data_IF_622789181394
#
_entry.id   IF_622789181394
#
_cell.length_a   1.000
_cell.length_b   1.000
_cell.length_c   1.000
_cell.angle_alpha   90.00
_cell.angle_beta   90.00
_cell.angle_gamma   90.00
#
_symmetry.space_group_name_H-M   'P 1'
#
loop_
_entity.id
_entity.type
_entity.pdbx_description
1 polymer ?
#
# COMPACT_ATOMS: atom_id res chain seq x y z
N UNK A 1 -5.20 -4.18 21.47
CA UNK A 1 -4.48 -2.37 21.60
C UNK A 1 -4.77 -1.78 22.91
N UNK A 2 -3.82 -0.99 23.27
CA UNK A 2 -3.91 -0.18 24.81
C UNK A 2 -4.47 1.45 24.40
N UNK A 3 -5.70 2.00 24.29
CA UNK A 3 -5.84 2.91 24.02
C UNK A 3 -6.02 3.94 24.70
N UNK A 4 -5.57 5.25 24.50
CA UNK A 4 -5.52 6.02 26.57
C UNK A 4 -6.42 7.82 25.74
N UNK A 5 -6.97 8.19 26.57
CA UNK A 5 -7.49 9.44 26.22
C UNK A 5 -6.86 10.45 26.15
N UNK A 6 -5.41 10.55 26.45
CA UNK A 6 -4.34 11.40 26.22
C UNK A 6 -3.31 10.87 26.02
N UNK A 7 -2.08 11.80 25.42
CA UNK A 7 -0.72 11.64 25.30
C UNK A 7 -0.12 11.34 27.41
N UNK A 8 1.13 10.70 27.38
CA UNK A 8 1.70 10.76 28.62
C UNK A 8 2.72 12.31 28.52
N UNK A 9 3.15 12.66 29.39
CA UNK A 9 3.68 14.03 29.01
C UNK A 9 5.44 13.15 27.95
N UNK A 10 5.56 11.87 28.56
CA UNK A 10 6.91 11.92 27.84
C UNK A 10 6.67 9.88 27.30
N UNK A 11 7.74 10.06 25.99
CA UNK A 11 7.49 8.47 25.45
C UNK A 11 9.15 8.65 25.13
N UNK A 12 9.18 7.24 24.86
CA UNK A 12 10.79 6.49 24.19
C UNK A 12 10.89 6.53 22.85
N UNK A 13 9.77 6.71 22.16
CA UNK A 13 9.46 6.33 20.60
C UNK A 13 8.07 6.81 20.32
N UNK A 14 8.16 7.77 19.66
CA UNK A 14 6.79 8.42 18.92
C UNK A 14 6.62 8.26 17.58
N UNK A 15 5.39 7.49 16.76
CA UNK A 15 4.97 6.95 15.98
C UNK A 15 4.24 7.85 15.78
N UNK A 16 3.99 8.73 14.61
CA UNK A 16 2.82 9.88 13.94
C UNK A 16 2.56 8.98 12.65
N UNK A 17 0.78 8.90 12.73
CA UNK A 17 -0.06 8.04 11.89
C UNK A 17 -0.45 6.59 12.28
N UNK A 18 -1.93 6.56 12.44
CA UNK A 18 -2.67 5.06 12.67
C UNK A 18 -2.82 4.23 11.23
N UNK A 19 -2.40 4.51 10.07
CA UNK A 19 -2.43 3.67 8.96
C UNK A 19 -1.31 2.42 8.94
N UNK A 20 -1.62 1.62 7.99
CA UNK A 20 -0.88 -0.14 7.98
C UNK A 20 0.98 0.58 8.46
N UNK A 21 1.13 1.61 7.92
CA UNK A 21 2.76 1.61 8.09
C UNK A 21 3.25 2.33 9.53
N UNK A 22 2.17 3.10 10.26
CA UNK A 22 2.86 3.21 11.45
C UNK A 22 2.24 2.24 12.56
N UNK A 23 0.88 1.34 12.21
CA UNK A 23 1.04 0.22 12.65
C UNK A 23 1.69 -0.94 12.83
N UNK A 24 2.44 -1.40 12.06
CA UNK A 24 3.37 -2.06 11.61
C UNK A 24 4.71 -1.41 12.18
N UNK A 25 5.35 0.26 12.02
CA UNK A 25 6.50 0.61 13.17
C UNK A 25 6.14 0.07 14.64
N UNK A 26 4.95 0.47 14.98
CA UNK A 26 4.51 0.72 16.23
C UNK A 26 5.16 -0.71 17.01
N UNK A 27 4.19 -2.45 16.04
CA UNK A 27 4.28 -3.30 16.36
C UNK A 27 5.71 -3.80 16.37
N UNK A 28 6.66 -3.48 15.17
CA UNK A 28 7.69 -4.02 15.24
C UNK A 28 9.07 -3.14 15.84
N UNK A 29 8.91 -2.19 16.57
CA UNK A 29 9.33 -1.35 17.87
C UNK A 29 8.99 -1.58 19.26
N UNK A 30 7.82 -2.13 19.21
CA UNK A 30 7.27 -2.62 20.18
C UNK A 30 8.00 -3.75 20.56
N UNK A 31 8.35 -5.08 19.23
CA UNK A 31 8.78 -6.43 19.41
C UNK A 31 10.05 -5.85 19.34
N UNK A 32 10.97 -5.20 19.54
CA UNK A 32 12.14 -4.52 19.60
C UNK A 32 12.39 -4.34 20.86
N UNK A 33 11.53 -4.67 22.00
CA UNK A 33 11.79 -3.75 23.14
C UNK A 33 11.88 -2.04 23.42
N UNK A 34 11.61 -1.28 22.08
CA UNK A 34 11.40 0.04 22.23
C UNK A 34 9.92 0.15 22.83
N UNK A 35 9.34 1.10 24.12
CA UNK A 35 8.58 1.70 24.01
C UNK A 35 7.99 2.47 23.27
N UNK A 36 6.70 2.08 22.99
CA UNK A 36 6.26 3.10 21.62
C UNK A 36 5.17 3.62 22.13
N UNK A 37 4.78 4.92 21.64
CA UNK A 37 3.41 5.84 21.67
C UNK A 37 3.27 6.05 20.09
N UNK A 38 1.89 5.72 19.83
CA UNK A 38 1.23 5.81 18.68
C UNK A 38 0.38 6.90 18.61
N UNK A 39 0.57 7.94 17.49
CA UNK A 39 -0.27 9.16 17.80
C UNK A 39 -1.45 9.01 16.25
N UNK A 40 -2.48 9.15 16.33
CA UNK A 40 -3.17 9.12 15.21
C UNK A 40 -3.95 10.53 15.45
N UNK A 41 -4.28 11.31 14.15
CA UNK A 41 -4.77 12.95 14.31
C UNK A 41 -6.40 12.70 13.89
N UNK A 42 -6.70 11.54 13.58
CA UNK A 42 -8.09 11.37 13.35
C UNK A 42 -8.41 10.76 14.60
N UNK A 43 -10.52 10.32 14.39
CA UNK A 43 -10.65 9.86 15.79
C UNK A 43 -10.86 8.16 15.50
N UNK A 44 -10.03 7.55 14.85
CA UNK A 44 -9.57 6.50 14.65
C UNK A 44 -8.66 5.99 13.41
N UNK A 45 -7.79 5.21 13.98
CA UNK A 45 -6.52 3.82 13.39
C UNK A 45 -7.50 3.68 11.76
N UNK A 46 -6.71 3.82 10.90
CA UNK A 46 -7.01 3.07 9.73
C UNK A 46 -8.22 3.32 8.81
N UNK A 47 -8.02 5.06 8.94
CA UNK A 47 -9.24 5.74 8.24
C UNK A 47 -9.14 6.61 7.05
N UNK A 48 -8.00 6.41 6.72
CA UNK A 48 -7.27 6.91 5.65
C UNK A 48 -6.99 6.10 4.53
N UNK A 49 -6.02 6.11 3.96
CA UNK A 49 -5.49 5.34 2.00
C UNK A 49 -5.86 3.82 2.77
N UNK A 50 -4.90 3.63 3.91
CA UNK A 50 -5.08 2.16 3.90
C UNK A 50 -6.43 1.65 4.04
N UNK A 51 -7.72 2.45 4.72
CA UNK A 51 -9.04 1.98 4.47
C UNK A 51 -9.53 1.87 2.95
N UNK A 52 -9.04 2.50 1.98
CA UNK A 52 -9.30 2.42 0.62
C UNK A 52 -8.68 1.77 -0.33
N UNK A 53 -7.64 1.11 0.09
CA UNK A 53 -6.51 0.41 -0.42
C UNK A 53 -7.31 -1.17 -1.46
N UNK A 54 -6.96 -1.54 -2.53
CA UNK A 54 -7.36 -2.71 -2.75
C UNK A 54 -6.71 -3.66 -2.24
N UNK A 55 -5.78 -3.98 -1.27
CA UNK A 55 -5.42 -5.13 -0.42
C UNK A 55 -4.60 -6.04 -1.34
N UNK A 56 -4.03 -5.89 -2.07
CA UNK A 56 -3.44 -6.61 -3.13
C UNK A 56 -1.64 -6.77 -2.68
N UNK A 57 -1.60 -8.00 -2.69
CA UNK A 57 0.69 -8.32 -2.60
C UNK A 57 0.59 -9.45 -3.67
N UNK A 58 1.99 -8.82 -4.06
CA UNK A 58 2.92 -9.88 -5.35
C UNK A 58 3.90 -9.68 -4.98
N UNK A 59 4.81 -10.65 -5.49
CA UNK A 59 5.94 -10.62 -5.66
C UNK A 59 6.21 -10.95 -7.12
N UNK A 60 5.56 -10.52 -8.30
CA UNK A 60 6.15 -9.83 -9.86
C UNK A 60 6.10 -8.70 -9.59
N UNK A 61 7.30 -7.93 -9.03
CA UNK A 61 7.87 -7.07 -8.82
C UNK A 61 9.36 -6.88 -9.70
N UNK A 62 9.26 -5.24 -10.11
CA UNK A 62 10.48 -5.35 -11.08
C UNK A 62 11.64 -4.49 -10.60
N UNK A 63 11.59 -4.55 -9.09
CA UNK A 63 12.94 -3.90 -8.29
C UNK A 63 13.26 -5.18 -7.07
N UNK A 64 14.62 -5.95 -7.46
CA UNK A 64 14.80 -6.75 -6.31
C UNK A 64 14.78 -6.05 -4.93
N UNK A 65 15.32 -5.30 -4.60
CA UNK A 65 14.86 -4.21 -3.24
C UNK A 65 13.56 -4.51 -2.92
N UNK A 66 12.57 -4.18 -3.87
CA UNK A 66 11.04 -4.08 -3.46
C UNK A 66 10.26 -5.80 -3.10
N UNK A 67 11.03 -6.30 -4.27
CA UNK A 67 11.04 -7.95 -4.04
C UNK A 67 11.37 -8.39 -2.38
N UNK A 68 12.53 -7.76 -2.08
CA UNK A 68 13.15 -8.37 -0.88
C UNK A 68 12.14 -8.16 0.23
N UNK A 69 11.89 -6.92 0.18
CA UNK A 69 11.09 -6.37 1.39
C UNK A 69 9.95 -6.63 1.27
N UNK A 70 8.98 -7.10 0.05
CA UNK A 70 7.60 -7.90 0.18
C UNK A 70 7.74 -8.97 1.12
N UNK A 71 8.26 -10.12 -0.02
CA UNK A 71 8.65 -11.35 0.76
C UNK A 71 8.74 -11.31 1.96
N UNK A 72 9.44 -10.62 2.81
CA UNK A 72 9.17 -10.50 4.30
C UNK A 72 8.14 -10.40 5.15
N UNK A 73 7.08 -9.16 4.48
CA UNK A 73 5.66 -8.83 4.72
C UNK A 73 4.82 -10.41 4.23
N UNK A 74 4.91 -11.06 3.36
CA UNK A 74 4.43 -12.35 3.11
C UNK A 74 4.72 -13.41 3.97
N UNK A 75 5.62 -13.68 4.64
CA UNK A 75 5.85 -14.51 5.33
C UNK A 75 5.14 -13.71 6.88
N UNK A 76 5.44 -12.54 7.27
CA UNK A 76 4.69 -12.04 8.15
C UNK A 76 3.09 -12.42 8.13
N UNK A 77 2.44 -12.20 7.15
CA UNK A 77 0.96 -12.86 6.80
C UNK A 77 0.51 -13.86 7.04
N UNK A 78 1.64 -14.80 6.32
CA UNK A 78 1.35 -16.33 6.45
C UNK A 78 1.53 -17.07 8.29
N UNK A 79 2.13 -16.09 9.09
CA UNK A 79 2.13 -16.24 10.35
C UNK A 79 1.39 -15.68 11.10
N UNK A 80 0.67 -14.34 10.63
CA UNK A 80 0.11 -13.69 11.16
C UNK A 80 -0.50 -13.60 13.00
N UNK A 81 -1.22 -14.75 13.40
CA UNK A 81 -1.79 -15.20 13.88
C UNK A 81 -0.79 -15.34 15.22
N UNK A 82 0.61 -16.24 14.83
CA UNK A 82 1.44 -16.78 15.41
C UNK A 82 1.96 -15.70 15.84
N UNK A 83 2.92 -14.91 15.05
CA UNK A 83 3.82 -13.51 14.97
C UNK A 83 3.08 -12.17 15.56
N UNK A 84 1.50 -12.17 15.70
CA UNK A 84 1.16 -11.11 16.68
C UNK A 84 0.06 -11.25 17.83
N UNK A 85 0.12 -12.68 18.36
CA UNK A 85 -0.07 -14.04 19.27
C UNK A 85 -1.84 -13.68 19.52
N UNK A 86 -2.23 -13.28 18.41
CA UNK A 86 -4.02 -12.89 18.46
C UNK A 86 -4.52 -13.64 17.18
N UNK A 87 -5.78 -14.16 16.95
CA UNK A 87 -6.23 -14.75 15.50
C UNK A 87 -7.52 -13.99 15.29
N UNK A 88 -8.01 -12.70 16.01
CA UNK A 88 -9.10 -12.00 15.76
C UNK A 88 -9.30 -11.31 14.16
N UNK A 89 -7.88 -10.84 14.47
CA UNK A 89 -7.83 -9.98 13.10
C UNK A 89 -7.27 -10.77 12.15
N UNK A 90 -7.92 -11.91 11.60
CA UNK A 90 -7.14 -12.96 9.95
C UNK A 90 -6.84 -11.86 9.38
N UNK A 91 -5.82 -11.73 8.25
CA UNK A 91 -5.54 -11.04 7.31
C UNK A 91 -6.48 -11.41 6.02
N UNK A 92 -7.18 -12.11 6.15
CA UNK A 92 -7.92 -12.80 4.95
C UNK A 92 -7.62 -13.44 3.64
N UNK A 93 -5.98 -13.94 4.00
CA UNK A 93 -5.25 -14.11 3.01
C UNK A 93 -6.04 -14.71 1.74
N UNK A 94 -5.83 -14.31 0.69
CA UNK A 94 -6.85 -15.02 -0.33
C UNK A 94 -5.87 -15.26 -1.91
N UNK A 95 -5.12 -16.45 -1.98
CA UNK A 95 -3.99 -16.61 -3.04
C UNK A 95 -4.68 -16.93 -4.28
N UNK A 96 -5.34 -16.09 -4.86
CA UNK A 96 -6.30 -16.04 -6.38
C UNK A 96 -5.13 -15.58 -7.22
N UNK A 97 -3.75 -15.58 -6.90
CA UNK A 97 -2.98 -14.94 -8.06
C UNK A 97 -3.35 -13.22 -8.62
N UNK A 98 -2.26 -13.05 -9.05
CA UNK A 98 -1.95 -11.79 -10.07
C UNK A 98 -1.88 -12.49 -11.69
N UNK A 99 -2.54 -11.99 -12.30
CA UNK A 99 -2.61 -11.80 -13.61
C UNK A 99 -2.80 -10.13 -14.83
N UNK A 100 -1.38 -10.21 -15.29
CA UNK A 100 -0.98 -9.35 -16.06
C UNK A 100 -1.10 -10.17 -17.58
N UNK A 101 -2.07 -9.08 -18.29
CA UNK A 101 -2.47 -9.25 -19.31
C UNK A 101 -1.76 -7.97 -19.98
N UNK A 102 -1.94 -8.45 -21.93
CA UNK A 102 -1.64 -7.60 -22.82
C UNK A 102 -1.75 -7.78 -24.25
N UNK A 103 -2.78 -7.35 -24.66
CA UNK A 103 -3.46 -7.32 -25.99
C UNK A 103 -2.29 -6.50 -27.34
N UNK A 104 -1.40 -5.90 -26.76
CA UNK A 104 -0.01 -5.81 -27.51
C UNK A 104 0.75 -7.04 -28.07
N UNK A 105 1.17 -7.56 -28.62
CA UNK A 105 1.63 -8.43 -29.20
C UNK A 105 3.26 -8.12 -29.07
N UNK A 106 3.35 -6.86 -28.98
CA UNK A 106 5.19 -5.92 -28.99
C UNK A 106 5.45 -6.42 -28.23
N UNK A 107 4.86 -6.11 -26.79
CA UNK A 107 5.04 -6.34 -25.37
C UNK A 107 5.27 -7.61 -24.44
N UNK A 108 5.08 -8.62 -25.47
CA UNK A 108 5.02 -10.18 -24.94
C UNK A 108 6.70 -10.85 -24.70
N UNK A 109 7.74 -9.70 -25.76
CA UNK A 109 9.37 -9.91 -25.34
C UNK A 109 9.90 -9.32 -23.84
N UNK A 110 9.24 -8.13 -23.76
CA UNK A 110 9.03 -7.52 -22.44
C UNK A 110 8.88 -8.28 -20.93
N UNK A 111 7.67 -8.71 -21.63
CA UNK A 111 6.84 -9.78 -20.06
C UNK A 111 7.88 -10.81 -20.12
N UNK A 112 8.67 -11.56 -20.97
CA UNK A 112 9.08 -12.74 -20.81
C UNK A 112 10.77 -12.38 -20.15
N UNK A 113 11.15 -10.78 -20.62
CA UNK A 113 12.51 -10.52 -20.18
C UNK A 113 12.40 -10.63 -18.53
N UNK A 114 10.68 -10.42 -18.14
CA UNK A 114 10.54 -9.63 -16.64
C UNK A 114 10.60 -10.89 -15.94
N UNK A 115 9.59 -11.66 -16.64
CA UNK A 115 9.68 -13.48 -16.01
C UNK A 115 10.75 -14.05 -15.48
N UNK A 116 11.98 -14.03 -16.64
CA UNK A 116 13.08 -14.55 -16.61
C UNK A 116 13.96 -14.03 -14.92
N UNK A 117 13.89 -12.77 -15.25
CA UNK A 117 14.70 -11.66 -14.30
C UNK A 117 14.20 -12.30 -12.55
N UNK A 118 12.34 -12.12 -12.50
CA UNK A 118 11.84 -12.44 -11.49
C UNK A 118 12.41 -14.37 -11.06
N UNK A 119 12.43 -14.92 -12.03
CA UNK A 119 12.96 -16.41 -11.58
C UNK A 119 14.26 -16.24 -11.28
N UNK A 120 15.36 -15.22 -11.98
CA UNK A 120 16.46 -15.14 -11.67
C UNK A 120 16.69 -15.04 -9.81
N UNK A 121 15.74 -14.00 -9.97
CA UNK A 121 15.69 -13.39 -8.06
C UNK A 121 14.77 -14.56 -7.25
N UNK A 122 14.38 -15.75 -7.52
CA UNK A 122 14.06 -16.87 -6.94
C UNK A 122 12.34 -16.42 -6.81
N UNK A 123 11.76 -15.53 -7.41
CA UNK A 123 10.17 -15.78 -7.27
C UNK A 123 9.62 -16.96 -8.27
N UNK A 124 9.52 -17.90 -7.28
CA UNK A 124 8.99 -19.06 -7.76
C UNK A 124 7.56 -19.21 -8.22
N UNK A 125 6.91 -20.14 -9.44
CA UNK A 125 5.63 -20.33 -9.90
C UNK A 125 5.04 -18.99 -10.81
N UNK A 126 6.30 -18.23 -10.90
CA UNK A 126 5.91 -17.16 -12.33
C UNK A 126 5.48 -17.79 -13.50
N UNK A 127 4.12 -17.74 -13.87
CA UNK A 127 4.40 -18.03 -15.62
C UNK A 127 4.10 -16.94 -16.72
N UNK A 128 4.62 -17.05 -17.71
CA UNK A 128 4.33 -16.18 -18.71
C UNK A 128 3.55 -17.63 -20.01
N UNK A 129 1.99 -17.28 -20.28
CA UNK A 129 1.25 -17.76 -20.84
C UNK A 129 0.84 -17.03 -21.91
N UNK A 130 0.42 -18.07 -23.37
CA UNK A 130 0.23 -17.55 -24.80
C UNK A 130 -1.80 -16.99 -24.47
N UNK A 131 -2.06 -16.17 -25.41
CA UNK A 131 -3.05 -16.03 -24.90
C UNK A 131 -4.51 -17.21 -25.18
N UNK A 132 -4.30 -17.96 -26.00
CA UNK A 132 -4.89 -19.24 -26.30
C UNK A 132 -4.60 -20.06 -24.81
N UNK A 133 -3.20 -19.98 -24.16
CA UNK A 133 -3.38 -20.71 -22.81
C UNK A 133 -3.96 -19.77 -21.82
N UNK A 134 -3.79 -18.72 -22.08
CA UNK A 134 -4.81 -17.89 -20.58
C UNK A 134 -6.28 -18.53 -21.16
N UNK A 135 -6.69 -18.03 -22.20
CA UNK A 135 -8.27 -18.09 -22.23
C UNK A 135 -8.26 -19.92 -22.06
N UNK A 136 -7.56 -20.62 -22.43
CA UNK A 136 -8.02 -22.35 -21.52
C UNK A 136 -8.23 -21.89 -20.36
N UNK A 137 -7.22 -21.21 -19.13
CA UNK A 137 -7.24 -21.60 -17.59
C UNK A 137 -8.54 -20.44 -17.04
N UNK A 138 -8.84 -19.26 -18.08
CA UNK A 138 -9.75 -18.26 -18.07
C UNK A 138 -10.25 -17.74 -18.95
N UNK A 139 -11.78 -18.61 -19.47
CA UNK A 139 -12.35 -18.29 -20.55
C UNK A 139 -13.22 -17.44 -20.75
N UNK A 140 -13.01 -16.22 -19.76
CA UNK A 140 -13.82 -14.68 -19.82
C UNK A 140 -13.15 -14.12 -20.10
N UNK A 141 -11.45 -14.24 -20.30
CA UNK A 141 -10.82 -13.72 -21.25
C UNK A 141 -11.10 -13.05 -22.69
N UNK A 142 -10.76 -11.90 -22.88
CA UNK A 142 -10.91 -11.44 -24.58
C UNK A 142 -10.16 -12.25 -25.62
N UNK A 143 -10.49 -12.70 -27.16
CA UNK A 143 -9.78 -13.36 -28.15
C UNK A 143 -8.41 -12.69 -28.14
N UNK A 144 -9.04 -11.06 -27.72
CA UNK A 144 -7.31 -10.01 -28.03
C UNK A 144 -6.44 -10.35 -27.04
N UNK A 145 -6.54 -11.00 -26.41
CA UNK A 145 -4.95 -11.23 -25.41
C UNK A 145 -4.06 -12.11 -25.61
N UNK A 146 -3.31 -10.94 -26.11
CA UNK A 146 -1.97 -11.56 -26.64
C UNK A 146 -1.12 -12.49 -25.74
N UNK A 147 -0.72 -12.23 -24.35
CA UNK A 147 -0.11 -12.99 -23.47
C UNK A 147 -0.13 -12.50 -21.87
N UNK A 148 0.19 -13.51 -21.10
CA UNK A 148 -0.14 -13.13 -19.22
C UNK A 148 1.06 -13.85 -18.72
N UNK A 149 1.03 -12.66 -17.99
CA UNK A 149 1.66 -12.88 -16.86
C UNK A 149 1.38 -13.66 -15.76
N UNK A 150 1.01 -15.07 -14.49
CA UNK A 150 0.55 -15.30 -13.80
C UNK A 150 1.66 -15.79 -12.71
N UNK A 151 0.77 -15.71 -11.04
CA UNK A 151 1.58 -16.54 -9.90
C UNK A 151 0.36 -16.70 -9.17
N UNK A 152 0.12 -17.97 -8.81
CA UNK A 152 -1.10 -18.17 -7.72
C UNK A 152 -0.64 -17.99 -6.56
N UNK A 153 0.62 -17.75 -6.16
CA UNK A 153 0.63 -17.51 -4.66
C UNK A 153 0.60 -15.82 -4.57
N UNK A 154 0.23 -15.05 -5.42
CA UNK A 154 0.50 -13.52 -5.12
C UNK A 154 -1.32 -13.47 -4.90
N UNK A 155 -1.90 -12.57 -3.87
CA UNK A 155 -3.18 -12.40 -4.00
C UNK A 155 -3.63 -11.17 -3.50
N UNK A 156 -4.59 -11.11 -2.52
CA UNK A 156 -5.35 -10.41 -1.39
C UNK A 156 -5.59 -10.26 -0.12
N UNK A 157 -5.36 -9.71 0.52
CA UNK A 157 -5.59 -9.10 1.79
C UNK A 157 -6.73 -8.21 2.61
N UNK A 158 -7.38 -8.12 3.40
CA UNK A 158 -7.84 -7.05 4.09
C UNK A 158 -6.85 -6.16 4.96
N UNK A 159 -6.47 -5.32 4.25
CA UNK A 159 -5.29 -4.14 5.39
C UNK A 159 -5.92 -3.64 6.41
N UNK A 160 -7.11 -3.10 6.55
CA UNK A 160 -7.68 -3.07 7.96
C UNK A 160 -7.05 -3.92 8.93
N UNK A 161 -8.16 -5.61 8.93
CA UNK A 161 -7.55 -6.76 9.47
C UNK A 161 -6.19 -6.18 10.02
N UNK A 162 -5.18 -6.48 9.39
CA UNK A 162 -3.99 -6.19 9.36
C UNK A 162 -3.10 -5.29 10.11
N UNK A 163 -4.08 -3.84 10.29
CA UNK A 163 -3.30 -2.88 10.66
C UNK A 163 -3.90 -3.09 12.06
N UNK A 164 -5.37 -3.68 12.20
CA UNK A 164 -6.10 -3.85 13.94
C UNK A 164 -5.15 -4.99 14.62
N UNK A 165 -4.98 -6.19 14.01
CA UNK A 165 -3.97 -6.98 14.42
C UNK A 165 -2.27 -6.72 15.27
N UNK A 166 -2.00 -5.79 13.97
CA UNK A 166 -0.55 -5.47 14.55
C UNK A 166 -0.37 -4.23 15.65
N UNK A 167 -1.99 -3.53 16.11
CA UNK A 167 -1.68 -2.76 17.07
C UNK A 167 -2.49 -3.46 18.35
N UNK A 168 -3.19 -5.03 18.15
CA UNK A 168 -3.37 -5.19 19.15
C UNK A 168 -2.61 -6.57 19.70
N UNK A 169 -1.63 -6.89 18.63
CA UNK A 169 -0.46 -7.87 18.81
C UNK A 169 1.02 -7.30 19.63
N UNK A 170 0.98 -5.65 19.72
CA UNK A 170 1.95 -4.89 20.47
C UNK A 170 1.56 -4.50 21.64
N UNK A 171 2.47 -4.09 21.97
CA UNK A 171 2.52 -3.23 23.68
C UNK A 171 2.30 -1.36 23.67
N UNK A 172 2.41 -1.45 22.23
CA UNK A 172 1.99 0.07 22.23
C UNK A 172 0.68 1.10 22.51
N UNK A 173 0.95 1.64 23.07
CA UNK A 173 0.11 2.97 23.67
C UNK A 173 -0.69 3.41 22.38
N UNK A 174 -1.72 3.87 21.68
CA UNK A 174 -2.59 4.31 20.88
C UNK A 174 -3.32 5.67 21.82
N UNK A 175 -2.78 6.93 20.74
CA UNK A 175 -3.66 7.86 21.08
C UNK A 175 -4.53 8.65 19.72
N UNK A 176 -5.88 8.31 19.93
CA UNK A 176 -6.85 8.99 18.56
C UNK A 176 -7.14 10.32 18.61
N UNK A 177 -7.20 10.81 17.76
CA UNK A 177 -7.65 12.43 18.04
C UNK A 177 -6.37 13.74 18.27
N UNK A 178 -5.09 13.09 18.27
CA UNK A 178 -4.64 13.51 18.71
C UNK A 178 -3.54 14.01 17.34
N UNK A 179 -3.37 15.24 17.15
CA UNK A 179 -2.75 16.10 16.14
C UNK A 179 -1.80 16.37 16.13
N UNK A 180 -0.11 15.85 15.70
CA UNK A 180 1.07 16.61 15.23
C UNK A 180 0.96 17.73 15.16
N UNK A 181 1.46 18.89 15.42
CA UNK A 181 1.56 20.63 15.24
C UNK A 181 3.05 21.35 15.27
N UNK A 182 4.06 20.29 15.91
CA UNK A 182 5.17 21.04 15.42
C UNK A 182 5.92 19.75 16.51
N UNK A 183 7.60 19.77 16.04
CA UNK A 183 8.75 19.64 16.70
C UNK A 183 9.62 20.43 17.49
N UNK A 184 10.07 20.09 18.50
CA UNK A 184 10.71 20.59 19.48
C UNK A 184 12.72 20.00 19.07
N UNK A 185 13.06 20.98 18.50
CA UNK A 185 14.41 20.68 18.17
C UNK A 185 15.73 21.13 18.83
N UNK A 186 16.49 20.97 19.62
CA UNK A 186 17.55 21.45 20.50
C UNK A 186 18.71 21.02 19.67
N UNK A 187 19.82 22.14 19.37
CA UNK A 187 21.15 21.47 18.89
C UNK A 187 21.19 20.47 18.01
N UNK A 188 20.17 20.50 17.27
CA UNK A 188 19.58 19.94 15.80
C UNK A 188 19.15 18.49 16.87
N UNK A 189 18.82 18.10 17.73
CA UNK A 189 18.31 16.65 18.52
C UNK A 189 16.57 17.11 18.78
N UNK A 190 15.85 16.10 18.54
CA UNK A 190 14.64 16.25 18.91
C UNK A 190 14.36 15.77 20.32
N UNK A 191 13.84 16.95 20.95
CA UNK A 191 12.93 16.85 22.54
C UNK A 191 12.24 16.84 22.70
N UNK A 192 11.06 16.91 21.69
CA UNK A 192 9.53 16.23 21.88
C UNK A 192 8.37 16.74 20.56
N UNK A 193 7.48 16.86 20.82
CA UNK A 193 6.58 17.16 19.66
C UNK A 193 5.44 18.27 20.42
N UNK A 194 5.13 19.29 19.81
CA UNK A 194 3.57 19.96 20.36
C UNK A 194 2.44 19.22 19.72
N UNK A 195 1.21 19.21 20.46
CA UNK A 195 0.59 17.64 19.91
C UNK A 195 -1.26 18.99 19.98
N UNK A 196 -1.92 18.67 19.67
CA UNK A 196 -3.77 19.04 19.61
C UNK A 196 -3.96 19.41 21.26
N UNK A 197 -3.11 18.05 21.85
CA UNK A 197 -3.43 17.64 23.53
C UNK A 197 -2.46 17.86 24.36
N UNK A 198 -1.34 19.08 23.89
CA UNK A 198 -0.26 19.30 24.78
C UNK A 198 0.80 18.82 24.48
N UNK A 199 1.95 19.01 25.05
CA UNK A 199 3.10 18.64 24.76
C UNK A 199 3.65 17.63 25.04
N UNK A 200 4.82 16.02 24.11
CA UNK A 200 4.72 15.13 24.50
C UNK A 200 6.55 15.53 23.96
N UNK A 201 7.30 15.35 25.27
CA UNK A 201 8.81 14.89 25.43
C UNK A 201 9.21 13.47 25.25
N UNK A 202 10.09 13.20 24.04
CA UNK A 202 10.59 12.35 22.98
C UNK A 202 11.90 12.46 22.42
N UNK A 203 12.80 11.86 22.71
CA UNK A 203 14.02 11.24 22.09
C UNK A 203 14.19 11.06 20.57
N UNK A 204 13.04 10.17 20.04
CA UNK A 204 12.94 9.95 18.75
C UNK A 204 11.31 9.65 18.21
N UNK A 205 11.10 9.90 17.26
CA UNK A 205 9.95 9.75 16.68
C UNK A 205 9.77 9.55 14.94
N UNK A 206 8.75 8.99 14.49
CA UNK A 206 8.61 8.09 13.43
C UNK A 206 7.38 9.03 12.89
N UNK A 207 7.77 9.87 11.39
CA UNK A 207 6.81 10.24 10.37
C UNK A 207 6.30 9.11 9.61
N UNK A 208 5.15 8.52 9.85
CA UNK A 208 4.41 7.30 9.12
C UNK A 208 2.80 8.11 8.81
N UNK A 209 2.89 9.20 8.18
CA UNK A 209 1.30 9.60 7.93
C UNK A 209 0.85 9.72 6.28
N UNK A 210 1.91 8.94 5.56
CA UNK A 210 1.30 8.62 4.19
C UNK A 210 1.43 9.98 3.76
N UNK A 211 0.14 10.24 2.82
CA UNK A 211 0.47 11.51 2.03
C UNK A 211 0.41 12.83 2.62
N UNK A 212 0.23 12.51 4.18
CA UNK A 212 0.54 13.93 4.70
C UNK A 212 2.26 13.74 5.45
N UNK A 213 2.84 13.21 4.95
CA UNK A 213 3.78 13.20 5.84
C UNK A 213 4.75 14.28 5.07
N UNK A 214 4.66 14.81 4.03
CA UNK A 214 5.52 16.27 3.28
C UNK A 214 4.96 17.22 4.22
N UNK A 215 3.87 17.54 4.56
CA UNK A 215 3.39 18.14 5.57
C UNK A 215 3.18 18.26 7.19
N UNK A 216 4.29 16.60 7.75
CA UNK A 216 3.75 16.46 8.97
C UNK A 216 5.59 17.03 9.09
N UNK A 217 6.59 16.74 8.13
CA UNK A 217 8.14 16.77 8.07
C UNK A 217 8.14 18.00 8.10
N UNK A 218 7.16 19.05 7.11
CA UNK A 218 7.42 20.68 7.20
C UNK A 218 7.11 20.94 8.46
N UNK A 219 6.21 20.34 9.10
CA UNK A 219 6.52 21.05 10.64
C UNK A 219 7.76 21.30 11.70
N UNK A 220 9.18 20.64 10.67
CA UNK A 220 10.33 20.17 11.52
C UNK A 220 11.27 20.80 10.77
N UNK A 221 10.82 21.62 9.82
CA UNK A 221 11.58 22.46 8.59
C UNK A 221 12.22 21.23 7.37
N UNK A 222 11.63 20.01 6.97
CA UNK A 222 12.44 18.95 6.21
C UNK A 222 11.44 18.85 5.23
N UNK A 223 11.97 19.22 3.84
CA UNK A 223 11.54 19.13 2.94
C UNK A 223 11.63 17.41 2.29
N UNK A 224 10.58 16.56 1.98
CA UNK A 224 10.33 15.08 1.62
C UNK A 224 10.00 15.39 0.51
N UNK A 225 10.35 14.12 -0.27
CA UNK A 225 10.56 14.02 -1.78
C UNK A 225 9.25 13.59 -1.69
N UNK A 226 8.10 13.80 -1.91
CA UNK A 226 7.05 13.16 -1.76
C UNK A 226 5.97 13.57 -2.62
N UNK A 227 5.25 13.31 -2.80
CA UNK A 227 4.23 14.08 -3.74
C UNK A 227 2.50 13.18 -3.43
N UNK A 228 1.43 13.78 -2.91
CA UNK A 228 0.38 12.72 -2.98
C UNK A 228 -0.60 13.23 -4.13
N UNK A 229 -1.21 11.77 -4.28
CA UNK A 229 -2.06 11.55 -5.76
C UNK A 229 -3.20 10.69 -5.60
N UNK A 230 -4.13 11.46 -5.73
CA UNK A 230 -5.70 11.05 -6.10
C UNK A 230 -5.10 9.58 -6.68
N UNK A 231 -6.05 8.63 -6.16
CA UNK A 231 -6.05 7.32 -6.48
C UNK A 231 -7.72 6.92 -6.19
N UNK A 232 -8.20 6.37 -7.16
CA UNK A 232 -9.64 5.98 -7.00
C UNK A 232 -9.54 4.66 -7.37
N UNK A 233 -11.24 4.24 -6.61
CA UNK A 233 -11.44 2.55 -6.82
C UNK A 233 -13.03 3.17 -6.96
N UNK A 234 -13.57 1.90 -7.75
CA UNK A 234 -15.08 1.78 -8.18
C UNK A 234 -15.08 0.23 -6.75
N UNK A 235 -15.98 0.69 -6.39
CA UNK A 235 -16.87 -1.07 -4.97
C UNK A 235 -17.84 -1.09 -6.06
N UNK A 236 -18.06 -2.12 -6.57
CA UNK A 236 -19.23 -2.64 -7.52
C UNK A 236 -20.03 -3.84 -6.51
N UNK A 237 -21.12 -3.70 -6.08
CA UNK A 237 -21.72 -4.63 -5.48
C UNK A 237 -23.10 -5.32 -6.61
N UNK A 238 -23.58 -6.79 -5.52
CA UNK A 238 -24.38 -8.00 -6.44
C UNK A 238 -24.42 -7.33 -7.76
N UNK A 239 -23.08 -8.21 -9.04
CA UNK A 239 -22.87 -8.73 -9.87
C UNK A 239 -22.15 -10.33 -10.03
N UNK A 240 -23.27 -11.16 -9.65
CA UNK A 240 -23.34 -12.22 -9.93
C UNK A 240 -22.54 -13.17 -10.93
N UNK A 241 -21.94 -12.32 -11.87
CA UNK A 241 -21.14 -12.82 -13.10
C UNK A 241 -20.12 -12.80 -13.34
N UNK A 242 -18.97 -12.01 -12.00
CA UNK A 242 -17.81 -11.68 -11.93
C UNK A 242 -17.47 -12.98 -10.90
N UNK A 243 -16.63 -13.72 -11.27
CA UNK A 243 -16.19 -14.62 -11.28
C UNK A 243 -15.57 -14.96 -9.58
N UNK A 244 -15.66 -15.18 -8.68
CA UNK A 244 -15.81 -14.74 -7.31
C UNK A 244 -13.77 -15.76 -7.14
N UNK A 245 -13.51 -16.08 -7.95
CA UNK A 245 -12.33 -16.95 -7.56
C UNK A 245 -10.96 -16.40 -8.56
N UNK A 246 -11.72 -15.26 -9.45
CA UNK A 246 -10.75 -14.70 -10.33
C UNK A 246 -9.17 -13.60 -9.87
N UNK A 247 -8.02 -14.33 -10.09
CA UNK A 247 -7.32 -13.54 -9.94
C UNK A 247 -7.59 -11.65 -9.58
N UNK A 248 -6.67 -11.17 -9.33
CA UNK A 248 -6.39 -9.64 -9.49
C UNK A 248 -5.71 -9.58 -11.39
N UNK A 249 -6.97 -9.34 -11.96
CA UNK A 249 -6.66 -8.82 -13.22
C UNK A 249 -5.94 -7.99 -13.32
N UNK A 250 -5.00 -6.96 -14.31
CA UNK A 250 -4.28 -5.82 -14.87
C UNK A 250 -3.81 -6.17 -16.25
N UNK A 251 -4.57 -5.26 -16.67
CA UNK A 251 -4.59 -4.60 -18.12
C UNK A 251 -3.61 -4.18 -18.46
N UNK A 252 -2.30 -4.31 -18.59
CA UNK A 252 -0.82 -3.71 -18.92
C UNK A 252 -0.60 -2.62 -19.88
N UNK A 253 -1.31 -2.70 -21.10
CA UNK A 253 -1.47 -1.84 -22.07
C UNK A 253 -2.22 -0.51 -20.97
N UNK A 254 -3.34 -0.16 -20.22
CA UNK A 254 -3.98 1.12 -19.99
C UNK A 254 -3.68 0.89 -18.63
N UNK A 255 -3.09 0.08 -17.68
CA UNK A 255 -2.90 -0.44 -16.02
C UNK A 255 -4.22 -0.07 -15.64
N UNK A 256 -5.71 -0.35 -16.37
CA UNK A 256 -7.23 -0.69 -15.46
C UNK A 256 -7.01 -1.95 -15.16
N UNK A 257 -7.26 -2.04 -13.49
CA UNK A 257 -7.24 -3.50 -13.44
C UNK A 257 -8.40 -3.53 -12.30
N UNK A 258 -8.93 -4.49 -12.33
CA UNK A 258 -10.08 -5.33 -10.94
C UNK A 258 -9.55 -6.50 -10.35
N UNK A 259 -10.77 -6.72 -9.19
CA UNK A 259 -10.79 -8.07 -8.41
C UNK A 259 -12.10 -8.33 -7.56
N UNK A 260 -12.58 -9.41 -7.50
CA UNK A 260 -13.67 -9.70 -6.87
C UNK A 260 -13.50 -9.19 -5.30
N UNK A 261 -14.42 -8.88 -5.07
CA UNK A 261 -14.93 -8.79 -3.62
C UNK A 261 -16.14 -8.82 -3.14
N UNK A 262 -16.61 -9.12 -2.12
CA UNK A 262 -17.78 -8.98 -0.99
C UNK A 262 -19.11 -9.12 -2.17
N UNK A 263 -19.14 -10.20 -3.13
CA UNK A 263 -20.03 -10.75 -4.04
C UNK A 263 -20.34 -9.26 -5.15
N UNK A 264 -18.73 -8.57 -5.58
CA UNK A 264 -18.70 -7.48 -6.81
C UNK A 264 -17.38 -7.80 -6.86
N UNK A 265 -16.45 -6.52 -7.34
CA UNK A 265 -15.76 -6.52 -7.44
C UNK A 265 -14.85 -4.96 -6.64
N UNK A 266 -13.73 -4.86 -6.47
CA UNK A 266 -13.07 -3.17 -7.13
C UNK A 266 -12.43 -3.33 -8.17
N UNK A 267 -12.56 -1.84 -8.94
CA UNK A 267 -12.06 -1.52 -10.17
C UNK A 267 -11.33 -0.60 -9.70
N UNK A 268 -10.21 -0.58 -10.10
CA UNK A 268 -8.97 0.51 -10.24
C UNK A 268 -8.01 0.91 -11.67
N UNK A 269 -7.96 2.29 -11.64
CA UNK A 269 -6.83 2.77 -12.58
C UNK A 269 -6.32 3.82 -11.97
N UNK A 270 -5.27 3.77 -12.14
CA UNK A 270 -3.82 4.81 -11.76
C UNK A 270 -3.69 5.50 -12.90
N UNK A 271 -4.94 6.47 -13.39
CA UNK A 271 -4.91 7.01 -14.20
C UNK A 271 -3.35 8.07 -14.13
N UNK A 272 -2.60 8.22 -15.52
CA UNK A 272 -1.48 9.10 -15.55
C UNK A 272 -1.26 10.10 -15.30
N UNK A 273 -2.70 10.86 -16.36
CA UNK A 273 -2.64 12.20 -16.17
C UNK A 273 -3.47 12.76 -14.66
N UNK A 274 -3.68 12.34 -13.56
CA UNK A 274 -4.08 12.46 -12.50
C UNK A 274 -2.59 13.55 -11.42
N UNK A 275 -2.67 14.45 -11.53
CA UNK A 275 -1.98 15.55 -10.92
C UNK A 275 -1.44 15.31 -9.58
N UNK A 276 -0.10 15.76 -9.10
CA UNK A 276 0.01 15.59 -7.98
C UNK A 276 -0.82 16.98 -7.02
N UNK A 277 -1.12 16.63 -5.55
CA UNK A 277 -1.83 17.85 -5.08
C UNK A 277 -1.66 17.72 -3.69
N UNK A 278 -1.98 18.77 -3.07
CA UNK A 278 -1.70 19.02 -1.66
C UNK A 278 -2.29 17.51 -0.98
N UNK A 279 -1.63 17.20 0.14
CA UNK A 279 -2.37 15.98 1.47
C UNK A 279 -3.79 16.64 1.55
N UNK A 280 -4.57 15.58 1.53
CA UNK A 280 -5.98 16.37 1.66
C UNK A 280 -6.52 15.02 2.90
N UNK A 281 -7.29 16.00 4.12
CA UNK A 281 -7.49 15.08 5.09
C UNK A 281 -9.26 14.34 4.53
N UNK A 282 -9.97 14.94 3.39
CA UNK A 282 -11.04 14.18 2.73
C UNK A 282 -10.87 14.03 1.13
N UNK A 283 -10.57 12.95 0.75
CA UNK A 283 -9.61 13.08 -0.97
C UNK A 283 -11.46 13.01 -1.58
N UNK A 284 -11.80 13.61 -2.24
CA UNK A 284 -12.74 14.04 -2.69
C UNK A 284 -12.75 12.74 -4.23
N UNK A 285 -13.84 11.68 -3.99
CA UNK A 285 -14.09 10.69 -5.25
C UNK A 285 -14.94 11.54 -6.45
N UNK A 286 -14.32 10.84 -7.83
CA UNK A 286 -15.32 11.75 -9.10
C UNK A 286 -15.94 10.91 -9.49
N UNK A 287 -17.33 10.79 -9.61
CA UNK A 287 -18.46 9.82 -9.85
C UNK A 287 -17.73 9.30 -10.99
N UNK A 288 -17.59 10.06 -12.22
CA UNK A 288 -17.54 9.80 -14.11
C UNK A 288 -16.47 9.06 -13.64
N UNK A 289 -15.69 8.78 -12.88
CA UNK A 289 -14.12 7.95 -12.16
C UNK A 289 -14.78 6.22 -12.86
N UNK A 290 -16.09 5.80 -12.26
CA UNK A 290 -16.69 4.57 -12.64
C UNK A 290 -17.02 4.55 -14.39
N UNK A 291 -17.67 5.05 -14.67
CA UNK A 291 -17.78 5.36 -16.55
C UNK A 291 -16.28 5.10 -17.03
N UNK A 292 -15.30 5.55 -16.62
CA UNK A 292 -14.24 5.65 -17.29
C UNK A 292 -13.86 3.91 -17.04
N UNK A 293 -13.83 3.12 -16.40
CA UNK A 293 -13.47 1.87 -15.94
C UNK A 293 -14.74 0.71 -16.89
N UNK A 294 -15.63 1.16 -16.34
CA UNK A 294 -17.56 0.13 -17.00
C UNK A 294 -17.60 0.36 -18.18
N UNK A 295 -17.62 1.52 -18.82
CA UNK A 295 -18.34 1.91 -20.05
C UNK A 295 -17.68 0.60 -21.20
N UNK A 296 -18.05 0.14 -22.03
CA UNK A 296 -16.92 -0.70 -22.65
C UNK A 296 -16.66 0.32 -24.16
N UNK A 297 -17.21 1.35 -24.26
CA UNK A 297 -16.20 2.41 -25.37
C UNK A 297 -15.03 3.05 -24.79
N UNK A 298 -15.20 3.13 -23.42
CA UNK A 298 -13.80 3.89 -22.96
C UNK A 298 -12.52 3.19 -23.40
N UNK A 299 -11.40 3.86 -23.44
CA UNK A 299 -10.11 3.26 -23.89
C UNK A 299 -9.30 2.45 -22.87
N UNK A 300 -9.94 2.65 -21.63
CA UNK A 300 -9.02 2.00 -20.20
C UNK A 300 -10.34 1.07 -19.70
N UNK A 301 -11.15 0.44 -20.34
CA UNK A 301 -12.03 -0.18 -19.97
C UNK A 301 -11.81 -1.53 -19.68
N UNK A 302 -12.45 -2.11 -18.63
CA UNK A 302 -11.38 -3.45 -18.00
C UNK A 302 -12.59 -4.66 -18.87
N UNK A 303 -13.60 -4.00 -19.51
CA UNK A 303 -13.74 -4.82 -20.98
C UNK A 303 -13.04 -4.69 -21.63
N UNK A 304 -11.91 -3.92 -21.86
CA UNK A 304 -11.20 -4.77 -22.88
C UNK A 304 -10.07 -6.35 -22.94
N UNK A 305 -10.04 -6.50 -21.82
CA UNK A 305 -9.63 -7.83 -21.55
C UNK A 305 -10.51 -8.92 -20.94
N UNK A 306 -11.60 -8.49 -20.30
CA UNK A 306 -12.63 -9.13 -19.90
C UNK A 306 -13.73 -8.70 -20.48
N UNK A 307 -14.72 -9.12 -21.59
CA UNK A 307 -15.61 -8.75 -22.31
C UNK A 307 -16.97 -8.91 -21.24
N UNK A 308 -17.04 -10.20 -20.38
CA UNK A 308 -18.53 -9.94 -19.76
C UNK A 308 -18.29 -8.50 -18.66
N UNK A 309 -17.94 -7.47 -18.68
CA UNK A 309 -17.99 -6.44 -17.81
C UNK A 309 -18.59 -5.54 -19.10
N UNK A 310 -18.73 -5.73 -20.18
CA UNK A 310 -19.57 -5.01 -21.09
C UNK A 310 -20.74 -5.21 -20.63
N UNK A 311 -21.26 -6.75 -20.96
CA UNK A 311 -22.62 -7.58 -20.96
C UNK A 311 -23.00 -6.66 -19.20
N UNK A 312 -22.48 -6.30 -18.13
CA UNK A 312 -22.52 -6.22 -16.31
C UNK A 312 -23.04 -4.86 -16.81
N UNK A 313 -22.35 -3.95 -17.47
CA UNK A 313 -22.35 -2.70 -17.94
C UNK A 313 -23.78 -2.52 -18.44
N UNK A 314 -24.61 -2.93 -19.94
CA UNK A 314 -25.51 -2.85 -20.32
C UNK A 314 -26.79 -3.33 -19.77
N UNK A 315 -26.51 -4.47 -18.96
CA UNK A 315 -27.46 -4.94 -17.76
C UNK A 315 -28.47 -3.52 -16.91
N UNK A 316 -26.95 -3.37 -16.80
CA UNK A 316 -27.67 -1.74 -15.71
C UNK A 316 -28.03 -2.10 -14.41
N UNK A 317 -27.63 -2.94 -14.10
CA UNK A 317 -28.34 -3.91 -12.81
C UNK A 317 -27.10 -3.57 -12.03
N UNK A 318 -26.33 -3.41 -11.87
CA UNK A 318 -24.95 -3.19 -11.30
C UNK A 318 -24.80 -1.79 -9.85
N UNK A 319 -24.83 -1.60 -8.46
CA UNK A 319 -24.78 -0.91 -7.90
C UNK A 319 -23.57 -0.41 -7.65
N UNK A 320 -22.94 0.64 -7.68
CA UNK A 320 -21.50 1.14 -7.65
C UNK A 320 -21.53 2.60 -6.90
N UNK A 321 -20.53 2.31 -6.07
CA UNK A 321 -19.70 3.63 -5.72
C UNK A 321 -18.25 3.88 -5.45
N UNK A 322 -17.61 5.18 -5.66
CA UNK A 322 -16.29 5.42 -6.02
C UNK A 322 -15.81 5.91 -4.87
N UNK A 323 -14.45 5.64 -4.28
CA UNK A 323 -13.93 5.48 -2.97
C UNK A 323 -12.84 6.25 -2.96
N UNK A 324 -11.94 7.29 -3.09
CA UNK A 324 -10.78 8.16 -3.05
C UNK A 324 -9.66 8.39 -1.81
N UNK A 325 -8.84 8.18 -2.11
CA UNK A 325 -7.58 8.14 -0.95
C UNK A 325 -6.15 8.86 -1.94
N UNK A 326 -5.10 9.18 -1.15
CA UNK A 326 -4.34 9.35 -2.07
C UNK A 326 -2.83 8.69 -1.93
N UNK A 327 -2.03 8.33 -3.12
CA UNK A 327 -0.64 7.53 -2.99
C UNK A 327 0.30 8.60 -2.45
N UNK A 328 1.24 8.25 -1.64
CA UNK A 328 2.34 8.97 -1.79
C UNK A 328 3.78 8.76 -2.22
N UNK A 329 3.53 9.52 -3.62
CA UNK A 329 4.72 9.26 -4.50
C UNK A 329 6.12 9.64 -4.50
N UNK A 330 6.79 8.66 -4.64
CA UNK A 330 8.49 9.22 -4.48
C UNK A 330 8.77 9.14 -6.06
N UNK A 331 9.82 10.11 -6.32
CA UNK A 331 10.67 10.30 -7.76
C UNK A 331 11.12 8.68 -8.06
N UNK A 332 11.92 7.99 -7.43
CA UNK A 332 11.75 6.17 -7.40
C UNK A 332 10.84 5.58 -7.85
N UNK A 333 9.48 5.78 -7.13
CA UNK A 333 8.65 5.14 -6.56
C UNK A 333 8.76 4.05 -5.43
N UNK A 334 9.65 4.44 -4.80
CA UNK A 334 10.20 3.31 -3.50
C UNK A 334 10.12 3.81 -2.00
N UNK A 335 10.16 3.22 -1.22
CA UNK A 335 9.47 3.83 0.17
C UNK A 335 10.71 4.92 0.66
N UNK A 336 10.68 5.53 1.48
CA UNK A 336 11.82 6.71 2.17
C UNK A 336 12.14 6.21 3.62
N UNK A 337 12.47 5.25 4.08
CA UNK A 337 13.16 4.60 5.61
C UNK A 337 14.37 5.33 6.33
N UNK A 338 13.85 5.33 6.96
CA UNK A 338 15.33 5.83 8.11
C UNK A 338 15.38 7.13 8.48
N UNK A 339 16.35 7.85 8.95
CA UNK A 339 16.73 9.20 10.00
C UNK A 339 16.71 10.19 8.71
N UNK A 340 16.34 11.00 9.31
CA UNK A 340 16.15 12.70 8.90
C UNK A 340 17.75 13.51 9.22
N UNK A 341 17.87 14.30 8.57
CA UNK A 341 18.86 15.43 9.42
C UNK A 341 18.42 15.78 10.67
N UNK A 342 17.42 15.52 11.03
CA UNK A 342 17.57 15.73 12.83
C UNK A 342 17.65 14.48 13.60
N UNK A 343 18.88 14.91 14.54
CA UNK A 343 19.12 13.49 15.21
C UNK A 343 17.65 12.89 15.63
N UNK A 344 17.70 11.62 15.79
CA UNK A 344 16.18 10.84 16.86
C UNK A 344 14.39 11.34 15.62
N UNK A 345 15.25 11.94 14.69
CA UNK A 345 13.50 12.02 13.54
C UNK A 345 13.79 11.29 12.56
N UNK A 346 13.05 10.18 12.57
CA UNK A 346 12.90 9.13 11.40
C UNK A 346 11.80 9.69 10.39
N UNK A 347 12.00 8.83 9.62
CA UNK A 347 10.53 8.37 8.61
C UNK A 347 10.26 7.00 8.17
N UNK A 348 8.96 7.03 8.00
CA UNK A 348 8.39 5.98 7.26
C UNK A 348 7.59 5.89 6.11
N UNK A 349 7.12 6.24 5.03
CA UNK A 349 6.40 6.88 4.00
C UNK A 349 7.05 6.57 2.49
N UNK A 350 6.37 7.18 1.42
CA UNK A 350 6.46 7.20 0.18
C UNK A 350 6.33 5.73 -0.88
N UNK A 351 5.46 4.71 -0.16
CA UNK A 351 5.42 3.61 -0.57
C UNK A 351 4.43 3.72 -2.46
N UNK A 352 3.95 4.78 -2.78
CA UNK A 352 3.95 4.68 -4.01
C UNK A 352 3.23 3.56 -4.58
N UNK A 353 1.87 3.57 -3.20
CA UNK A 353 0.54 2.43 -3.88
C UNK A 353 1.08 1.31 -3.51
N UNK A 354 2.28 0.77 -2.78
CA UNK A 354 3.16 -0.24 -2.07
C UNK A 354 2.80 -0.81 -0.68
N UNK A 355 2.05 0.45 -0.32
CA UNK A 355 2.04 0.27 1.52
C UNK A 355 1.64 -0.96 2.33
N UNK A 356 0.33 -1.72 1.43
CA UNK A 356 0.08 -2.88 1.96
C UNK A 356 0.82 -4.07 1.69
N UNK A 357 1.62 -3.68 0.96
CA UNK A 357 2.52 -5.12 0.54
C UNK A 357 4.08 -4.89 1.04
N UNK A 358 4.44 -3.69 1.25
CA UNK A 358 6.17 -3.07 1.95
C UNK A 358 6.24 -2.50 2.97
N UNK A 359 5.04 -2.02 3.33
CA UNK A 359 4.90 -1.02 4.92
C UNK A 359 5.29 -1.91 6.00
N UNK A 360 4.73 -3.38 6.33
CA UNK A 360 4.73 -4.29 7.49
C UNK A 360 6.69 -4.56 7.76
N UNK A 361 7.21 -5.03 6.26
CA UNK A 361 8.65 -5.24 6.14
C UNK A 361 9.21 -4.41 6.39
N UNK A 362 8.87 -2.99 5.44
CA UNK A 362 9.89 -1.06 5.95
C UNK A 362 10.05 -0.98 6.91
N UNK A 363 8.99 -1.29 8.01
CA UNK A 363 8.69 -0.85 9.39
C UNK A 363 9.58 -1.90 10.44
N UNK A 364 9.64 -2.98 9.85
CA UNK A 364 10.61 -3.75 10.36
C UNK A 364 12.15 -3.78 10.43
N UNK A 365 12.26 -3.43 9.08
CA UNK A 365 13.38 -2.26 8.75
C UNK A 365 13.76 -1.52 9.45
N UNK A 366 13.23 -0.45 9.20
CA UNK A 366 13.07 0.93 10.64
C UNK A 366 13.19 0.53 11.64
N UNK A 367 12.21 -0.58 12.04
CA UNK A 367 12.87 -0.87 13.91
C UNK A 367 14.10 -1.57 14.27
N UNK A 368 14.37 -2.30 13.05
CA UNK A 368 15.86 -2.44 13.18
C UNK A 368 16.99 -1.64 13.18
N UNK A 369 16.74 -0.46 12.23
CA UNK A 369 17.95 1.02 12.30
C UNK A 369 17.51 1.32 13.56
N UNK A 370 16.24 2.05 14.60
CA UNK A 370 16.46 2.55 15.85
C UNK A 370 16.81 1.93 17.24
N UNK A 371 16.95 0.10 16.40
CA UNK A 371 17.70 -0.62 17.56
C UNK A 371 19.15 -0.69 17.37
N UNK A 372 19.82 0.36 16.56
CA UNK A 372 20.80 0.17 16.18
C UNK A 372 21.61 -1.25 15.61
N UNK A 373 20.79 -1.79 15.05
CA UNK A 373 21.19 -3.40 14.13
C UNK A 373 20.94 -3.55 12.87
N UNK A 374 20.84 -2.45 12.08
CA UNK A 374 20.42 -2.17 10.53
C UNK A 374 21.55 -2.55 10.06
N UNK A 375 22.29 -3.19 8.90
CA UNK A 375 22.15 -3.54 7.78
C UNK A 375 22.43 -2.61 6.67
N UNK A 376 22.53 -2.82 5.37
CA UNK A 376 22.52 -2.01 4.18
C UNK A 376 21.08 -1.56 4.24
N UNK A 377 20.73 -0.22 4.10
CA UNK A 377 19.47 0.08 3.91
C UNK A 377 19.10 0.56 2.59
N UNK A 378 18.88 0.17 1.72
CA UNK A 378 18.30 0.80 -0.11
C UNK A 378 17.25 1.93 -0.31
N UNK A 379 15.94 2.22 1.20
CA UNK A 379 15.04 2.88 0.74
C UNK A 379 16.13 4.50 1.77
N UNK A 380 17.28 4.72 1.97
CA UNK A 380 17.37 5.90 2.52
C UNK A 380 17.24 6.83 1.52
N UNK A 381 16.73 8.39 2.88
CA UNK A 381 16.44 9.18 1.56
C UNK A 381 17.54 10.64 1.44
N UNK A 382 18.90 9.86 1.84
CA UNK A 382 19.67 10.39 0.67
C UNK A 382 20.47 9.66 -0.34
N UNK A 383 19.49 8.57 -0.73
CA UNK A 383 19.84 8.03 -2.06
C UNK A 383 20.09 8.81 -3.09
N UNK A 384 20.64 8.29 -4.50
CA UNK A 384 20.15 8.45 -5.79
C UNK A 384 19.27 7.83 -6.28
N UNK A 385 17.81 8.75 -6.38
CA UNK A 385 16.43 8.35 -7.23
C UNK A 385 16.68 8.14 -8.59
N UNK A 386 16.82 6.85 -8.47
CA UNK A 386 16.88 6.01 -10.09
C UNK A 386 15.09 6.44 -10.72
N UNK A 387 15.36 6.72 -12.27
CA UNK A 387 14.01 7.18 -13.20
C UNK A 387 13.19 5.80 -12.87
N UNK A 388 11.68 6.40 -12.30
CA UNK A 388 11.07 5.56 -12.45
C UNK A 388 10.71 4.11 -12.83
N UNK A 389 11.02 2.89 -13.07
CA UNK A 389 10.56 1.92 -14.08
C UNK A 389 8.78 2.52 -14.02
N UNK A 390 8.06 1.99 -15.60
CA UNK A 390 6.78 2.27 -15.31
C UNK A 390 6.07 1.51 -14.46
N UNK A 391 5.75 2.21 -12.86
CA UNK A 391 5.08 1.17 -12.17
C UNK A 391 3.85 1.51 -11.78
N UNK A 392 3.21 0.94 -11.81
CA UNK A 392 1.68 0.65 -11.29
C UNK A 392 1.77 1.10 -9.92
#
# INVERSE_FOLDING_TARGET
>A
MRLLPEPPAQAELVVIGGGIVGASTAFFASRAGIPTLLLEGRQAVCTHTTAVAAGGYRLQLEHREELDLVRRTVALLEGFAEQTGQSVHDPDIRRQGYLWLTTDSSRVDAQRRLVERQREWGVDGVELLTGDQARGRWPWLSKDVASARFRQQDGLVDPRRITMGLLEGCSAAVVVGCEVRGFRVEGGRLVGLETSMGAVGCGAAVIACGPLSGRVAGLAGIALPVEPVRRQRVVLWNEPTIPADAPMTIDEDTTAHWRPAGGGAYLLFPDPAEPAAEPLDQVPADPGFALRLLDPRSPVSVARTAPFWGEAFWRNTAQWAVQAGQYTMTPDQRPLIGPTEIDGLHVNTGYSGHGVMGGPAGSELLASILAGRAGDNPFRLDRTFSAAAQAF
#
